data_IF_288891219901
#
_entry.id   IF_288891219901
#
_cell.length_a   1.000
_cell.length_b   1.000
_cell.length_c   1.000
_cell.angle_alpha   90.00
_cell.angle_beta   90.00
_cell.angle_gamma   90.00
#
_symmetry.space_group_name_H-M   'P 1'
#
loop_
_entity.id
_entity.type
_entity.pdbx_description
1 polymer ?
#
# COMPACT_ATOMS: atom_id res chain seq x y z
N UNK A 1 -19.17 17.09 17.13
CA UNK A 1 -17.64 17.04 17.09
C UNK A 1 -17.46 17.29 15.67
N UNK A 2 -16.25 18.46 16.02
CA UNK A 2 -16.13 19.06 14.03
C UNK A 2 -14.79 18.29 13.36
N UNK A 3 -14.56 17.50 12.79
CA UNK A 3 -13.98 16.69 12.16
C UNK A 3 -12.95 17.53 11.08
N UNK A 4 -11.35 17.29 11.11
CA UNK A 4 -10.73 17.71 9.76
C UNK A 4 -10.42 16.45 9.46
N UNK A 5 -10.83 16.20 7.79
CA UNK A 5 -10.19 14.68 7.39
C UNK A 5 -9.06 14.89 6.75
N UNK A 6 -7.95 13.76 6.56
CA UNK A 6 -6.15 14.14 6.14
C UNK A 6 -5.96 13.20 5.57
N UNK A 7 -6.10 13.33 4.03
CA UNK A 7 -5.81 11.59 2.80
C UNK A 7 -5.75 12.03 1.82
N UNK A 8 -5.68 10.99 0.80
CA UNK A 8 -4.92 11.53 -0.75
C UNK A 8 -5.16 10.10 -1.48
N UNK A 9 -5.08 8.75 -1.38
CA UNK A 9 -5.47 8.05 -1.91
C UNK A 9 -6.70 7.29 -1.52
N UNK A 10 -7.50 6.55 -2.99
CA UNK A 10 -8.76 5.59 -2.19
C UNK A 10 -8.49 4.82 -1.07
N UNK A 11 -7.62 4.50 -0.29
CA UNK A 11 -7.56 3.86 0.97
C UNK A 11 -8.01 5.18 1.69
N UNK A 12 -7.52 6.23 1.79
CA UNK A 12 -7.97 7.20 2.64
C UNK A 12 -9.81 8.10 2.61
N UNK A 13 -10.12 7.56 1.03
CA UNK A 13 -11.40 7.72 0.47
C UNK A 13 -12.18 6.97 0.89
N UNK A 14 -12.23 6.16 1.24
CA UNK A 14 -13.08 4.98 2.02
C UNK A 14 -13.81 5.21 3.54
N UNK A 15 -12.57 6.00 4.03
CA UNK A 15 -13.05 6.21 5.46
C UNK A 15 -13.27 7.69 5.58
N UNK A 16 -13.03 8.52 4.84
CA UNK A 16 -13.88 9.60 4.46
C UNK A 16 -15.31 9.43 3.97
N UNK A 17 -15.81 8.20 2.93
CA UNK A 17 -17.02 8.06 2.63
C UNK A 17 -17.79 7.33 3.87
N UNK A 18 -17.24 6.82 4.35
CA UNK A 18 -17.72 6.08 5.93
C UNK A 18 -18.33 7.30 6.93
N UNK A 19 -17.53 7.87 6.98
CA UNK A 19 -18.19 9.29 7.66
C UNK A 19 -18.74 10.28 7.69
N UNK A 20 -18.75 10.74 6.28
CA UNK A 20 -20.06 11.57 5.58
C UNK A 20 -21.26 10.25 5.52
N UNK A 21 -21.01 9.33 5.09
CA UNK A 21 -22.54 8.70 4.84
C UNK A 21 -23.16 8.46 6.62
N UNK A 22 -22.26 8.45 7.39
CA UNK A 22 -23.13 8.09 8.47
C UNK A 22 -22.86 9.18 9.48
N UNK A 23 -23.28 10.79 8.60
CA UNK A 23 -23.27 12.09 9.58
C UNK A 23 -22.58 12.49 10.45
N UNK A 24 -21.18 11.89 10.55
CA UNK A 24 -20.11 12.58 11.56
C UNK A 24 -19.82 14.18 10.40
N UNK A 25 -19.33 15.16 11.30
CA UNK A 25 -19.93 16.48 11.16
C UNK A 25 -18.10 16.92 10.90
N UNK A 26 -17.91 16.37 9.23
CA UNK A 26 -16.81 16.39 8.76
C UNK A 26 -16.51 18.27 7.79
N UNK A 27 -15.73 19.43 8.57
CA UNK A 27 -16.13 20.35 8.14
C UNK A 27 -14.57 20.34 7.56
N UNK A 28 -13.85 20.13 7.30
CA UNK A 28 -13.04 20.68 6.09
C UNK A 28 -12.02 19.25 5.48
N UNK A 29 -11.33 19.05 4.79
CA UNK A 29 -10.72 17.97 4.07
C UNK A 29 -9.20 18.90 3.60
N UNK A 30 -8.12 17.99 4.35
CA UNK A 30 -7.02 18.05 3.30
C UNK A 30 -6.13 17.19 2.97
N UNK A 31 -5.78 17.71 1.63
CA UNK A 31 -5.58 16.58 0.55
C UNK A 31 -4.05 17.31 -0.10
N UNK A 32 -3.71 16.21 -1.10
CA UNK A 32 -2.48 16.90 -1.81
C UNK A 32 -2.76 18.02 -3.02
N UNK A 33 -1.89 18.88 -3.29
CA UNK A 33 -2.66 19.52 -4.66
C UNK A 33 -2.75 19.25 -5.72
N UNK A 34 -3.77 19.23 -6.66
CA UNK A 34 -3.29 18.54 -8.27
C UNK A 34 -2.32 18.83 -8.81
N UNK A 35 -2.07 17.47 -9.58
CA UNK A 35 -1.19 17.37 -9.93
C UNK A 35 -1.34 16.65 -11.55
N UNK A 36 -0.11 16.87 -12.60
CA UNK A 36 -0.21 16.91 -13.81
C UNK A 36 -0.45 14.91 -13.45
N UNK A 37 -1.41 14.82 -14.46
CA UNK A 37 -1.29 12.48 -14.73
C UNK A 37 -1.70 12.35 -15.78
N UNK A 38 -1.44 11.38 -16.18
CA UNK A 38 -1.65 10.64 -17.63
C UNK A 38 -1.58 10.65 -19.11
N UNK A 39 -1.51 10.61 -20.25
CA UNK A 39 -1.05 10.77 -21.43
C UNK A 39 -1.81 12.41 -21.41
N UNK A 40 -1.18 13.54 -22.05
CA UNK A 40 -1.42 15.10 -22.34
C UNK A 40 -1.34 15.88 -20.95
N UNK A 41 -0.94 15.45 -19.58
CA UNK A 41 -0.57 15.86 -18.45
C UNK A 41 -1.44 16.76 -17.97
N UNK A 42 -3.05 16.37 -17.83
CA UNK A 42 -4.37 16.79 -17.28
C UNK A 42 -4.13 17.42 -15.69
N UNK A 43 -4.44 18.28 -15.27
CA UNK A 43 -4.21 18.41 -13.58
C UNK A 43 -5.67 17.42 -13.28
N UNK A 44 -5.21 16.42 -12.06
CA UNK A 44 -5.82 15.53 -11.49
C UNK A 44 -5.50 15.43 -10.28
N UNK A 45 -7.30 15.59 -9.92
CA UNK A 45 -7.59 15.99 -8.48
C UNK A 45 -7.48 14.49 -7.67
N UNK A 46 -7.24 14.91 -6.54
CA UNK A 46 -7.18 13.27 -5.55
C UNK A 46 -8.56 12.71 -5.62
N UNK A 47 -8.92 11.38 -5.13
CA UNK A 47 -10.12 11.01 -5.28
C UNK A 47 -10.66 11.40 -3.51
N UNK A 48 -9.85 11.40 -2.75
CA UNK A 48 -10.55 12.34 -1.77
C UNK A 48 -11.43 13.82 -2.00
N UNK A 49 -10.47 14.58 -2.79
CA UNK A 49 -11.15 15.86 -3.10
C UNK A 49 -12.18 15.77 -3.80
N UNK A 50 -12.21 15.18 -5.09
CA UNK A 50 -13.31 14.84 -5.50
C UNK A 50 -14.50 14.99 -5.14
N UNK A 51 -14.55 13.53 -3.78
CA UNK A 51 -15.68 13.30 -2.99
C UNK A 51 -15.82 14.62 -2.14
N UNK A 52 -15.23 15.02 -1.52
CA UNK A 52 -15.55 16.03 -0.65
C UNK A 52 -15.78 17.26 -1.54
N UNK A 53 -15.79 17.80 -2.60
CA UNK A 53 -16.35 18.70 -3.81
C UNK A 53 -17.51 18.53 -3.88
N UNK A 54 -17.97 17.21 -4.40
CA UNK A 54 -19.23 16.56 -4.42
C UNK A 54 -19.95 16.24 -2.89
N UNK A 55 -19.62 16.64 -2.40
CA UNK A 55 -20.09 16.58 -0.89
C UNK A 55 -20.37 18.53 -0.07
N UNK A 56 -19.92 19.21 -1.12
CA UNK A 56 -19.81 20.46 -0.45
C UNK A 56 -19.18 20.60 0.67
N UNK A 57 -18.36 20.03 0.72
CA UNK A 57 -17.17 19.82 2.05
C UNK A 57 -15.95 20.99 1.70
N UNK A 58 -15.61 22.03 2.49
CA UNK A 58 -14.14 22.78 2.38
C UNK A 58 -12.89 22.05 1.75
N UNK A 59 -12.19 22.29 1.18
CA UNK A 59 -11.17 21.31 0.67
C UNK A 59 -9.95 22.22 0.63
N UNK A 60 -8.89 22.00 1.37
CA UNK A 60 -7.30 22.53 1.99
C UNK A 60 -6.41 21.96 0.83
N UNK A 61 -5.44 22.43 0.00
CA UNK A 61 -4.64 21.90 -0.91
C UNK A 61 -2.93 22.67 -0.23
N UNK A 62 -2.44 22.36 0.73
CA UNK A 62 -1.38 23.51 1.24
C UNK A 62 -0.19 22.50 0.31
N UNK A 63 0.72 23.10 0.06
CA UNK A 63 1.56 23.14 -0.43
C UNK A 63 2.80 22.51 0.55
N UNK A 64 2.94 23.38 1.55
CA UNK A 64 3.78 23.48 2.62
C UNK A 64 2.30 23.77 3.51
N UNK A 65 3.04 22.60 4.71
CA UNK A 65 2.11 22.32 5.63
C UNK A 65 2.28 22.90 6.73
N UNK A 66 2.95 24.25 7.05
CA UNK A 66 3.96 25.22 8.05
C UNK A 66 3.63 26.61 7.31
N UNK A 67 3.01 26.29 6.23
CA UNK A 67 2.27 27.79 5.84
C UNK A 67 1.28 28.28 6.66
N UNK A 68 1.31 29.95 7.29
CA UNK A 68 0.95 30.28 8.02
C UNK A 68 -0.36 30.67 6.92
N UNK A 69 -1.13 30.95 5.57
CA UNK A 69 -2.28 30.83 5.33
C UNK A 69 -2.78 29.75 5.70
N UNK A 70 -2.05 28.60 5.39
CA UNK A 70 -3.12 27.32 5.49
C UNK A 70 -2.98 26.94 6.87
N UNK A 71 -2.41 27.26 7.74
CA UNK A 71 -2.82 26.87 9.57
C UNK A 71 -3.94 27.83 9.75
N UNK A 72 -3.92 29.24 9.33
CA UNK A 72 -4.80 30.00 9.40
C UNK A 72 -6.87 29.40 9.09
N UNK A 73 -6.25 29.05 8.07
CA UNK A 73 -7.35 28.44 7.10
C UNK A 73 -7.75 27.40 7.78
N UNK A 74 -6.93 26.36 8.64
CA UNK A 74 -6.88 25.01 9.29
C UNK A 74 -7.86 25.00 10.83
N UNK A 75 -7.29 26.85 11.43
CA UNK A 75 -7.60 26.85 12.81
C UNK A 75 -9.57 27.40 12.61
N UNK A 76 -9.42 28.19 11.51
CA UNK A 76 -10.91 28.92 11.35
C UNK A 76 -11.89 27.59 11.11
N UNK A 77 -11.20 26.02 10.93
CA UNK A 77 -11.90 25.21 11.16
C UNK A 77 -12.39 24.81 12.05
N UNK A 78 -12.27 25.18 13.22
CA UNK A 78 -12.34 24.85 14.65
C UNK A 78 -12.22 22.88 14.79
N UNK A 79 -11.04 22.62 14.42
CA UNK A 79 -11.43 20.90 14.63
C UNK A 79 -11.66 20.69 16.09
N UNK A 80 -12.12 20.04 16.81
CA UNK A 80 -12.17 19.09 17.80
C UNK A 80 -11.34 17.67 17.49
N UNK A 81 -11.31 17.14 16.55
CA UNK A 81 -10.45 16.13 15.99
C UNK A 81 -9.94 16.31 14.67
N UNK A 82 -8.80 15.59 14.38
CA UNK A 82 -7.96 15.10 12.91
C UNK A 82 -8.09 13.81 13.08
N UNK A 83 -8.38 13.24 11.43
CA UNK A 83 -8.02 12.11 11.05
C UNK A 83 -7.28 11.87 9.97
N UNK A 84 -6.24 11.41 9.88
CA UNK A 84 -5.18 11.11 8.82
C UNK A 84 -5.20 9.44 8.51
N UNK A 85 -5.02 9.45 6.83
CA UNK A 85 -5.29 8.17 6.29
C UNK A 85 -4.39 8.72 5.13
N UNK A 86 -3.44 7.72 5.18
CA UNK A 86 -2.60 7.63 3.92
C UNK A 86 -2.01 9.21 3.54
N UNK A 87 -1.47 9.91 4.01
CA UNK A 87 -1.36 11.51 4.05
C UNK A 87 0.61 11.49 4.46
N UNK A 88 1.07 12.83 4.18
CA UNK A 88 2.43 13.00 4.44
C UNK A 88 2.09 13.24 6.08
N UNK A 89 3.67 13.15 6.16
CA UNK A 89 4.21 13.55 7.89
C UNK A 89 3.84 14.84 8.32
N UNK A 90 2.81 14.89 9.13
CA UNK A 90 2.08 16.05 10.00
C UNK A 90 3.31 17.10 10.79
N UNK A 91 3.42 18.13 10.72
CA UNK A 91 4.03 19.41 11.68
C UNK A 91 3.43 19.38 13.13
N UNK A 92 4.35 19.94 14.25
CA UNK A 92 3.32 19.55 15.32
C UNK A 92 2.20 20.61 15.38
N UNK A 93 2.18 21.61 14.92
CA UNK A 93 1.96 22.90 14.84
C UNK A 93 0.18 22.19 14.06
N UNK A 94 0.24 21.15 13.29
CA UNK A 94 -0.89 20.79 12.73
C UNK A 94 -1.57 20.02 13.88
N UNK A 95 -0.74 18.84 14.01
CA UNK A 95 -1.43 17.18 14.76
C UNK A 95 -1.81 17.74 15.99
N UNK A 96 -1.09 19.09 17.04
CA UNK A 96 -1.59 18.91 18.09
C UNK A 96 -2.98 20.11 18.22
N UNK A 97 -3.08 20.65 17.29
CA UNK A 97 -4.53 22.03 16.95
C UNK A 97 -5.43 21.29 17.91
N UNK A 98 -6.42 20.20 17.50
CA UNK A 98 -7.65 19.75 17.71
C UNK A 98 -7.71 19.59 19.46
N UNK A 99 -8.82 19.69 19.96
CA UNK A 99 -8.92 19.37 21.45
C UNK A 99 -8.64 17.77 21.90
N UNK A 100 -9.47 16.68 20.54
CA UNK A 100 -9.09 15.54 20.88
C UNK A 100 -8.04 14.81 20.45
N UNK A 101 -7.19 15.55 20.07
CA UNK A 101 -6.17 15.22 19.28
C UNK A 101 -6.31 14.96 17.66
N UNK A 102 -5.10 14.42 17.30
CA UNK A 102 -4.85 13.85 16.03
C UNK A 102 -4.26 12.20 16.18
N UNK A 103 -5.33 11.11 15.21
CA UNK A 103 -4.85 9.78 15.06
C UNK A 103 -4.65 9.68 13.63
N UNK A 104 -3.99 8.45 13.15
CA UNK A 104 -4.01 7.99 12.30
C UNK A 104 -4.62 6.71 11.63
N UNK A 105 -4.41 5.78 10.82
CA UNK A 105 -5.22 5.06 10.45
C UNK A 105 -4.20 4.27 9.83
N UNK A 106 -3.60 3.52 10.39
CA UNK A 106 -2.29 2.70 9.65
C UNK A 106 -2.43 1.09 9.51
N UNK A 107 -1.68 1.14 8.32
CA UNK A 107 -2.15 -0.55 7.45
C UNK A 107 -1.64 -1.77 7.55
N UNK A 108 -1.24 -1.79 9.40
CA UNK A 108 -0.32 -3.15 10.03
C UNK A 108 -1.09 -2.98 11.83
N UNK A 109 -0.77 -4.03 11.80
CA UNK A 109 -1.15 -4.28 13.64
C UNK A 109 0.52 -3.35 14.24
N UNK A 110 0.18 -2.43 14.71
CA UNK A 110 1.25 -1.81 14.99
C UNK A 110 1.78 -2.58 16.57
N UNK A 111 3.12 -2.45 17.17
CA UNK A 111 4.46 -1.60 16.50
C UNK A 111 4.60 -2.61 15.20
N UNK A 112 4.73 -3.21 14.52
CA UNK A 112 5.33 -3.99 13.64
C UNK A 112 4.22 -3.35 12.17
N UNK A 113 5.66 -3.14 11.44
CA UNK A 113 5.65 -2.93 9.73
C UNK A 113 5.54 -1.18 10.03
N UNK A 114 5.94 -0.50 10.49
CA UNK A 114 6.05 1.04 10.48
C UNK A 114 6.92 1.04 9.53
N UNK A 115 6.00 2.60 9.10
CA UNK A 115 6.66 3.22 7.55
C UNK A 115 5.42 3.11 6.51
N UNK A 116 6.22 3.28 4.93
CA UNK A 116 5.53 3.82 4.13
C UNK A 116 4.51 2.41 3.13
N UNK A 117 5.15 1.46 3.58
CA UNK A 117 4.69 0.22 2.48
C UNK A 117 4.18 -1.15 3.43
N UNK A 118 3.40 -1.12 4.50
CA UNK A 118 3.26 -1.98 5.50
C UNK A 118 2.14 -3.17 4.78
N UNK A 119 1.35 -2.96 4.10
CA UNK A 119 0.37 -4.08 3.12
C UNK A 119 1.62 -4.96 2.73
N UNK A 120 2.64 -4.37 1.72
CA UNK A 120 3.47 -5.03 0.88
C UNK A 120 4.60 -5.98 1.62
N UNK A 121 5.03 -5.63 2.76
CA UNK A 121 6.05 -6.15 3.62
C UNK A 121 5.18 -7.13 4.06
N UNK A 122 4.10 -6.82 5.04
CA UNK A 122 3.66 -8.27 5.09
C UNK A 122 3.47 -9.44 4.66
N UNK A 123 3.13 -9.21 3.10
CA UNK A 123 3.27 -10.27 2.05
C UNK A 123 4.43 -11.02 1.73
N UNK A 124 5.60 -9.72 1.42
CA UNK A 124 6.67 -10.31 1.35
C UNK A 124 7.35 -10.97 2.39
N UNK A 125 7.21 -10.84 3.35
CA UNK A 125 7.80 -11.72 4.52
C UNK A 125 7.03 -12.92 5.13
N UNK A 126 6.19 -13.05 4.39
CA UNK A 126 5.33 -13.73 4.50
C UNK A 126 4.03 -14.55 6.12
N UNK A 127 3.92 -13.33 6.60
CA UNK A 127 3.17 -13.11 7.49
C UNK A 127 1.89 -13.97 7.17
N UNK A 128 1.41 -14.55 8.21
CA UNK A 128 0.08 -15.18 8.24
C UNK A 128 -1.53 -14.43 9.11
N UNK A 129 -0.96 -13.09 9.37
CA UNK A 129 -2.04 -12.04 9.57
C UNK A 129 -1.38 -10.74 9.31
N UNK A 130 -1.87 -10.01 9.13
CA UNK A 130 -1.67 -8.45 9.81
C UNK A 130 -3.26 -7.61 10.06
N UNK A 131 -3.26 -6.34 9.55
CA UNK A 131 -4.49 -5.80 10.05
C UNK A 131 -4.27 -4.21 9.89
N UNK A 132 -5.54 -3.65 10.94
CA UNK A 132 -5.15 -2.03 11.05
C UNK A 132 -5.00 -1.43 12.17
N UNK A 133 -4.71 -0.22 12.30
CA UNK A 133 -4.20 0.28 13.93
C UNK A 133 -4.76 1.70 13.79
N UNK A 134 -5.26 2.22 14.68
CA UNK A 134 -5.99 3.64 15.03
C UNK A 134 -5.00 3.89 16.19
N UNK A 135 -3.75 4.76 15.94
CA UNK A 135 -3.44 5.40 17.16
C UNK A 135 -3.25 6.79 16.85
N UNK A 136 -2.72 7.41 18.15
CA UNK A 136 -2.79 9.12 18.06
C UNK A 136 -0.86 9.47 17.81
N UNK A 137 -1.19 10.40 16.67
CA UNK A 137 -0.03 10.86 16.11
C UNK A 137 1.13 11.24 17.38
N UNK A 138 2.17 11.35 17.25
CA UNK A 138 3.27 11.85 17.89
C UNK A 138 4.25 12.19 17.37
N UNK A 139 5.40 12.69 17.40
CA UNK A 139 6.66 13.05 17.21
C UNK A 139 7.55 12.65 16.26
N UNK A 140 7.33 11.05 16.34
CA UNK A 140 7.88 10.07 15.37
C UNK A 140 6.71 9.27 14.52
N UNK A 141 7.18 8.70 13.47
CA UNK A 141 6.51 8.24 12.41
C UNK A 141 6.00 7.28 13.16
N UNK A 142 4.38 6.97 13.23
CA UNK A 142 4.11 5.80 13.34
C UNK A 142 4.58 5.06 15.02
N UNK A 143 5.05 5.58 16.20
CA UNK A 143 4.97 4.96 17.30
C UNK A 143 4.14 5.66 18.26
N UNK A 144 3.35 6.62 17.86
CA UNK A 144 2.00 7.03 19.10
C UNK A 144 1.27 5.84 19.74
N UNK A 145 0.61 6.72 21.04
CA UNK A 145 -0.22 5.11 21.33
C UNK A 145 -1.20 4.86 20.52
N UNK A 146 -1.33 3.25 20.70
CA UNK A 146 -2.40 2.57 20.22
C UNK A 146 -3.48 3.15 20.34
N UNK A 147 -5.03 3.21 20.09
CA UNK A 147 -6.28 2.98 20.22
C UNK A 147 -7.25 2.30 20.21
N UNK A 148 -6.57 2.08 18.75
CA UNK A 148 -7.69 0.26 18.51
C UNK A 148 -6.76 0.00 17.53
N UNK A 149 -7.02 -1.40 17.45
CA UNK A 149 -6.87 -2.68 16.25
C UNK A 149 -8.03 -3.58 15.87
N UNK A 150 -7.30 -3.88 14.34
CA UNK A 150 -8.19 -4.66 13.78
C UNK A 150 -7.56 -6.25 13.24
N UNK A 151 -7.59 -7.18 13.49
CA UNK A 151 -6.89 -8.28 12.15
C UNK A 151 -7.07 -8.90 11.68
N UNK A 152 -6.63 -9.64 10.63
CA UNK A 152 -6.84 -9.38 8.83
C UNK A 152 -6.00 -10.30 8.53
N UNK A 153 -6.42 -11.80 8.82
CA UNK A 153 -5.54 -13.10 8.45
C UNK A 153 -5.04 -12.87 6.21
N UNK A 154 -4.37 -13.44 6.40
CA UNK A 154 -3.95 -13.21 4.84
C UNK A 154 -3.47 -14.84 4.11
N UNK A 155 -4.63 -14.88 3.26
CA UNK A 155 -4.58 -16.28 2.30
C UNK A 155 -3.50 -16.49 1.51
N UNK A 156 -3.30 -17.73 1.54
CA UNK A 156 -2.30 -18.08 0.94
C UNK A 156 -1.79 -17.90 -0.32
N UNK A 157 -2.50 -17.24 -1.24
CA UNK A 157 -2.42 -16.66 -2.32
C UNK A 157 -2.68 -14.93 -3.02
N UNK A 158 -2.81 -14.31 -1.64
CA UNK A 158 -3.05 -13.00 -1.34
C UNK A 158 -2.26 -11.97 -2.26
N UNK A 159 -2.52 -11.46 -2.59
CA UNK A 159 -1.63 -9.92 -3.22
C UNK A 159 -1.90 -8.92 -2.80
N UNK A 160 -0.95 -8.10 -2.79
CA UNK A 160 -0.72 -6.60 -2.01
C UNK A 160 -2.17 -6.06 -2.38
N UNK A 161 -2.60 -6.18 -3.51
CA UNK A 161 -3.94 -5.60 -4.42
C UNK A 161 -5.18 -5.84 -3.32
N UNK A 162 -5.07 -7.61 -3.25
CA UNK A 162 -6.31 -8.07 -2.68
C UNK A 162 -6.31 -7.62 -1.09
N UNK A 163 -5.10 -7.47 -0.09
CA UNK A 163 -5.26 -7.25 1.19
C UNK A 163 -5.45 -5.58 1.15
N UNK A 164 -5.19 -4.85 0.38
CA UNK A 164 -5.21 -3.25 0.48
C UNK A 164 -6.64 -3.33 0.24
N UNK A 165 -7.53 -3.89 -0.65
CA UNK A 165 -9.19 -3.69 -0.45
C UNK A 165 -9.20 -4.11 1.07
N UNK A 166 -9.08 -5.40 1.53
CA UNK A 166 -9.63 -6.04 2.49
C UNK A 166 -9.22 -4.71 3.76
N UNK A 167 -7.99 -4.28 3.72
CA UNK A 167 -7.35 -3.63 4.67
C UNK A 167 -8.02 -1.87 4.78
N UNK A 168 -8.81 -1.89 3.41
CA UNK A 168 -9.24 -0.52 3.43
C UNK A 168 -10.61 -0.45 4.04
N UNK A 169 -11.58 -1.49 3.69
CA UNK A 169 -12.68 -1.60 4.13
C UNK A 169 -13.27 -1.84 5.35
N UNK A 170 -12.21 -2.51 6.18
CA UNK A 170 -11.62 -2.85 7.53
C UNK A 170 -11.36 -1.71 8.58
N UNK A 171 -10.21 -0.47 7.87
CA UNK A 171 -9.66 0.29 8.49
C UNK A 171 -10.95 1.64 8.20
N UNK A 172 -11.48 1.68 6.99
CA UNK A 172 -12.98 2.47 7.48
C UNK A 172 -13.78 2.34 8.66
N UNK A 173 -13.83 1.12 8.55
CA UNK A 173 -14.88 0.74 10.33
C UNK A 173 -14.32 1.05 11.02
N UNK A 174 -13.06 0.50 11.13
CA UNK A 174 -11.96 0.96 12.61
C UNK A 174 -12.32 2.43 13.22
N UNK A 175 -12.17 3.30 11.83
CA UNK A 175 -11.88 4.46 12.10
C UNK A 175 -13.56 4.99 12.90
N UNK A 176 -14.62 4.53 12.02
CA UNK A 176 -15.65 4.97 13.12
C UNK A 176 -16.17 4.60 14.06
N UNK A 177 -15.53 3.46 14.59
CA UNK A 177 -15.39 3.00 15.90
C UNK A 177 -14.48 4.08 16.78
N UNK A 178 -13.81 4.26 16.32
CA UNK A 178 -12.31 5.21 17.18
C UNK A 178 -12.46 6.32 17.37
N UNK A 179 -13.75 6.96 16.21
CA UNK A 179 -14.73 8.40 16.75
C UNK A 179 -15.30 8.50 17.70
N UNK A 180 -16.05 7.38 17.46
CA UNK A 180 -17.67 7.18 18.43
C UNK A 180 -17.24 6.54 19.83
N UNK A 181 -15.85 5.69 20.13
CA UNK A 181 -15.09 6.04 21.02
C UNK A 181 -14.79 7.25 21.75
N UNK A 182 -14.04 8.08 20.99
CA UNK A 182 -13.32 9.25 21.61
C UNK A 182 -14.49 10.30 22.04
N UNK A 183 -15.55 10.47 21.15
CA UNK A 183 -16.76 10.82 21.30
C UNK A 183 -17.43 10.52 22.83
N UNK A 184 -18.10 9.46 22.86
CA UNK A 184 -18.07 9.24 24.10
C UNK A 184 -16.97 9.25 25.40
N UNK A 185 -15.62 9.16 25.35
CA UNK A 185 -14.82 9.30 26.19
C UNK A 185 -14.50 7.98 27.26
N UNK A 186 -14.29 6.99 26.34
CA UNK A 186 -14.59 5.59 26.27
C UNK A 186 -13.58 4.65 25.81
N UNK A 187 -12.50 5.83 24.98
CA UNK A 187 -11.13 5.59 24.49
C UNK A 187 -10.03 4.62 25.64
N UNK A 188 -9.68 3.18 25.40
CA UNK A 188 -8.28 3.40 26.30
C UNK A 188 -6.92 3.24 25.14
N UNK A 189 -6.14 3.74 25.57
CA UNK A 189 -4.85 4.05 25.01
C UNK A 189 -3.25 3.59 25.70
N UNK A 190 -2.59 2.07 24.78
CA UNK A 190 -2.09 1.44 24.93
C UNK A 190 -0.28 2.47 24.20
N UNK A 191 0.34 2.64 24.78
CA UNK A 191 1.95 2.35 24.77
C UNK A 191 2.37 1.28 23.80
N UNK A 192 3.00 1.89 22.71
CA UNK A 192 3.93 1.45 21.89
C UNK A 192 5.33 0.58 22.59
N UNK A 193 5.57 -0.75 23.20
CA UNK A 193 6.98 -0.63 23.54
C UNK A 193 7.90 -0.30 22.45
N UNK A 194 8.84 0.42 23.13
CA UNK A 194 10.35 0.98 22.16
C UNK A 194 11.79 0.01 22.50
N UNK A 195 11.67 -0.86 23.49
CA UNK A 195 12.63 -1.51 23.83
C UNK A 195 12.49 -3.21 22.77
N UNK A 196 11.41 -3.35 22.16
CA UNK A 196 11.91 -4.80 21.07
C UNK A 196 11.48 -3.85 19.62
N UNK A 197 12.29 -5.01 18.96
CA UNK A 197 13.25 -4.57 17.51
C UNK A 197 11.56 -5.21 16.71
N UNK A 198 11.05 -4.27 15.47
CA UNK A 198 9.85 -4.79 15.01
C UNK A 198 10.21 -4.92 13.85
N UNK A 199 9.50 -5.53 13.39
CA UNK A 199 9.47 -5.18 11.29
C UNK A 199 9.49 -3.88 10.79
N UNK A 200 9.93 -3.91 10.37
CA UNK A 200 9.67 -2.36 9.60
C UNK A 200 9.11 -2.29 8.39
N UNK A 201 8.22 -1.39 7.46
CA UNK A 201 7.55 -1.53 6.10
C UNK A 201 8.40 -0.18 5.35
N UNK A 202 9.55 -0.08 4.94
CA UNK A 202 10.34 1.07 4.31
C UNK A 202 9.47 1.15 2.96
N UNK A 203 9.81 2.39 2.38
CA UNK A 203 9.95 2.86 1.51
C UNK A 203 9.95 1.74 -0.03
N UNK A 204 9.28 1.61 -0.89
CA UNK A 204 9.43 0.22 -1.67
C UNK A 204 10.25 1.41 -3.20
N UNK A 205 11.10 1.03 -3.55
CA UNK A 205 11.97 1.75 -4.60
C UNK A 205 11.50 0.63 -5.99
N UNK A 206 12.31 1.35 -7.46
CA UNK A 206 12.27 0.59 -8.69
C UNK A 206 12.58 -0.90 -7.72
N UNK A 207 14.08 -0.14 -7.50
CA UNK A 207 15.26 -1.76 -7.20
C UNK A 207 14.55 -2.68 -6.53
N UNK A 208 13.67 -2.27 -5.44
CA UNK A 208 13.32 -3.49 -4.20
C UNK A 208 12.45 -4.30 -5.33
N UNK A 209 11.63 -3.84 -6.36
CA UNK A 209 10.72 -5.07 -6.97
C UNK A 209 11.65 -5.60 -8.43
N UNK A 210 12.91 -5.83 -8.01
CA UNK A 210 13.57 -6.60 -9.05
C UNK A 210 13.91 -7.85 -8.47
N UNK A 211 13.17 -8.89 -9.46
CA UNK A 211 13.35 -10.30 -9.05
C UNK A 211 14.71 -10.70 -8.80
N UNK A 212 15.22 -11.49 -7.91
CA UNK A 212 16.51 -11.57 -7.28
C UNK A 212 16.63 -13.37 -7.87
N UNK A 213 16.20 -13.96 -8.98
CA UNK A 213 16.44 -15.39 -9.29
C UNK A 213 17.20 -16.50 -8.46
N UNK A 214 18.35 -15.54 -7.40
CA UNK A 214 19.42 -16.62 -7.26
C UNK A 214 18.83 -16.50 -5.06
N UNK A 215 17.73 -16.33 -4.94
CA UNK A 215 17.03 -16.38 -3.68
C UNK A 215 16.33 -17.69 -3.55
N UNK A 216 15.46 -18.06 -2.42
CA UNK A 216 14.48 -19.39 -2.56
C UNK A 216 13.30 -18.82 -2.78
N UNK A 217 12.75 -20.34 -4.02
CA UNK A 217 11.44 -19.93 -4.81
C UNK A 217 10.13 -19.26 -4.17
N UNK A 218 10.14 -19.72 -2.77
CA UNK A 218 8.65 -18.75 -2.00
C UNK A 218 8.96 -17.50 -1.75
N UNK A 219 10.78 -17.16 -1.56
CA UNK A 219 10.96 -15.65 -1.44
C UNK A 219 10.25 -14.70 -2.38
N UNK A 220 10.77 -14.96 -3.74
CA UNK A 220 10.33 -14.42 -4.94
C UNK A 220 8.97 -14.51 -5.26
N UNK A 221 7.84 -16.00 -5.04
CA UNK A 221 6.66 -15.70 -4.68
C UNK A 221 6.00 -14.86 -4.04
N UNK A 222 6.45 -14.43 -2.69
CA UNK A 222 6.07 -13.70 -2.31
C UNK A 222 6.54 -12.07 -2.25
N UNK A 223 7.54 -12.04 -2.71
CA UNK A 223 8.17 -10.67 -3.33
C UNK A 223 6.87 -10.34 -4.67
N UNK A 224 6.50 -11.03 -5.72
CA UNK A 224 5.46 -11.05 -6.29
C UNK A 224 4.31 -10.51 -6.28
N UNK A 225 3.90 -11.63 -5.30
CA UNK A 225 2.80 -11.66 -4.75
C UNK A 225 2.61 -9.76 -4.21
N UNK A 226 3.69 -9.53 -3.67
CA UNK A 226 3.65 -8.39 -2.60
C UNK A 226 4.02 -7.06 -3.06
N UNK A 227 3.91 -7.11 -4.62
CA UNK A 227 4.04 -6.36 -5.38
C UNK A 227 3.05 -6.11 -6.31
N UNK A 228 1.95 -7.18 -6.35
CA UNK A 228 1.05 -7.27 -7.13
C UNK A 228 -0.01 -6.74 -7.10
N UNK A 229 -1.16 -5.66 -7.47
CA UNK A 229 -0.89 -5.41 -8.93
C UNK A 229 0.67 -3.82 -8.75
N UNK A 230 0.40 -3.37 -7.92
CA UNK A 230 1.37 -2.20 -8.10
C UNK A 230 2.31 -2.28 -6.58
N UNK A 231 3.44 -1.57 -7.06
CA UNK A 231 4.53 -1.14 -7.95
C UNK A 231 4.78 -2.36 -9.73
N UNK A 232 4.63 -3.57 -8.71
CA UNK A 232 4.73 -4.69 -9.68
C UNK A 232 6.55 -5.24 -9.64
N UNK A 233 6.73 -6.44 -9.24
CA UNK A 233 7.88 -6.98 -9.50
C UNK A 233 7.99 -7.05 -11.00
N UNK A 234 9.30 -6.82 -11.50
CA UNK A 234 10.01 -7.11 -12.47
C UNK A 234 11.08 -8.14 -12.39
N UNK A 235 11.56 -8.54 -13.52
CA UNK A 235 12.60 -9.21 -14.05
C UNK A 235 13.80 -8.56 -15.54
N UNK A 236 14.56 -8.93 -15.94
CA UNK A 236 15.35 -8.87 -16.83
C UNK A 236 15.22 -10.43 -17.67
N UNK A 237 14.59 -10.32 -19.06
CA UNK A 237 14.49 -11.31 -19.93
C UNK A 237 15.97 -11.49 -20.90
N UNK A 238 16.45 -12.32 -20.98
CA UNK A 238 17.57 -12.63 -21.69
C UNK A 238 17.58 -13.56 -22.98
N UNK A 239 17.60 -13.60 -24.26
CA UNK A 239 17.59 -14.21 -25.03
C UNK A 239 17.80 -13.63 -26.52
N UNK A 240 18.12 -14.30 -27.28
CA UNK A 240 19.22 -13.54 -28.81
C UNK A 240 19.91 -12.79 -28.40
N UNK A 241 20.76 -12.45 -27.51
CA UNK A 241 21.08 -11.57 -27.33
C UNK A 241 21.41 -9.92 -26.83
N UNK A 242 19.95 -10.13 -26.60
CA UNK A 242 18.77 -9.13 -26.44
C UNK A 242 18.56 -9.23 -25.04
N UNK A 243 18.14 -7.96 -23.81
CA UNK A 243 18.23 -7.72 -22.78
C UNK A 243 16.38 -7.09 -22.42
N UNK A 244 15.40 -7.81 -22.08
CA UNK A 244 14.09 -6.69 -21.95
C UNK A 244 13.52 -6.93 -20.69
N UNK A 245 13.03 -6.02 -19.72
CA UNK A 245 12.70 -5.72 -18.93
C UNK A 245 11.52 -5.83 -18.78
N UNK A 246 10.73 -7.19 -18.16
CA UNK A 246 9.23 -7.87 -18.49
C UNK A 246 8.55 -7.40 -16.50
N UNK A 247 7.65 -7.22 -16.70
CA UNK A 247 6.66 -7.12 -15.49
C UNK A 247 5.68 -8.69 -15.28
N UNK A 248 5.95 -9.31 -13.43
CA UNK A 248 5.45 -9.88 -13.23
C UNK A 248 4.47 -9.85 -12.13
N UNK A 249 3.30 -10.20 -12.69
CA UNK A 249 1.90 -10.38 -11.81
C UNK A 249 1.51 -10.91 -11.12
N UNK A 250 1.74 -12.52 -11.37
CA UNK A 250 1.58 -13.19 -11.03
C UNK A 250 2.23 -14.36 -10.97
N UNK A 251 2.56 -15.68 -9.65
CA UNK A 251 3.61 -16.84 -10.11
C UNK A 251 3.13 -17.86 -8.92
N UNK A 252 3.51 -19.13 -9.48
CA UNK A 252 3.80 -19.72 -8.39
C UNK A 252 4.52 -20.94 -8.28
N UNK A 253 4.92 -20.51 -7.22
CA UNK A 253 6.53 -21.57 -6.33
C UNK A 253 6.31 -23.22 -6.44
N UNK A 254 6.59 -23.95 -7.14
CA UNK A 254 6.92 -25.28 -7.34
C UNK A 254 7.87 -25.81 -7.04
N UNK A 255 8.21 -26.21 -5.44
CA UNK A 255 9.13 -27.02 -4.61
C UNK A 255 9.74 -28.74 -5.70
N UNK A 256 10.77 -28.42 -6.21
CA UNK A 256 11.67 -29.61 -7.13
C UNK A 256 13.04 -30.00 -6.84
N UNK A 257 12.95 -31.33 -7.12
CA UNK A 257 15.26 -30.99 -7.36
C UNK A 257 15.16 -31.39 -8.57
N UNK A 258 16.35 -30.44 -9.51
CA UNK A 258 16.74 -30.85 -10.65
C UNK A 258 17.91 -30.07 -10.95
N UNK A 259 18.48 -29.80 -11.61
CA UNK A 259 20.12 -30.08 -12.40
C UNK A 259 20.06 -28.37 -12.75
N UNK A 260 19.17 -28.20 -13.60
CA UNK A 260 19.13 -26.91 -14.24
C UNK A 260 19.35 -25.71 -13.75
N UNK A 261 20.24 -24.54 -14.66
CA UNK A 261 21.01 -23.63 -14.27
C UNK A 261 19.73 -22.66 -13.24
N UNK A 262 19.74 -21.95 -12.53
CA UNK A 262 19.21 -20.75 -11.91
C UNK A 262 18.79 -19.55 -12.78
N UNK A 263 17.84 -19.44 -13.30
CA UNK A 263 17.01 -18.41 -14.28
C UNK A 263 17.38 -18.50 -15.58
N UNK A 264 17.38 -20.67 -15.63
CA UNK A 264 17.17 -20.23 -17.10
C UNK A 264 15.42 -20.93 -17.27
N UNK A 265 14.62 -20.66 -18.31
CA UNK A 265 13.32 -20.73 -18.84
C UNK A 265 13.34 -21.89 -19.62
N UNK A 266 12.10 -22.12 -19.17
CA UNK A 266 11.73 -23.70 -19.99
C UNK A 266 9.81 -23.18 -20.00
N UNK A 267 9.60 -23.62 -21.17
CA UNK A 267 8.10 -23.62 -21.48
C UNK A 267 7.96 -25.26 -21.98
N UNK A 268 6.66 -25.47 -21.47
CA UNK A 268 5.87 -27.02 -21.28
C UNK A 268 4.50 -26.88 -21.33
N UNK A 269 3.76 -27.43 -22.58
CA UNK A 269 2.81 -27.66 -22.23
C UNK A 269 1.67 -26.39 -22.14
N UNK A 270 2.46 -25.07 -22.58
CA UNK A 270 1.96 -23.75 -22.23
C UNK A 270 2.02 -22.91 -20.96
N UNK A 271 3.07 -24.07 -19.69
CA UNK A 271 3.75 -23.33 -18.70
C UNK A 271 5.15 -22.41 -19.16
N UNK A 272 5.03 -21.46 -18.83
CA UNK A 272 6.92 -20.88 -17.90
C UNK A 272 7.04 -20.41 -17.02
N UNK A 273 7.94 -21.82 -17.25
CA UNK A 273 9.02 -22.08 -15.29
C UNK A 273 10.23 -21.34 -15.57
N UNK A 274 10.93 -21.21 -14.61
CA UNK A 274 11.90 -20.68 -14.87
C UNK A 274 12.59 -21.21 -13.38
N UNK A 275 14.07 -21.72 -13.50
CA UNK A 275 14.72 -22.97 -12.78
C UNK A 275 14.92 -21.62 -11.51
N UNK A 276 14.80 -22.15 -10.39
CA UNK A 276 15.40 -21.47 -9.16
C UNK A 276 16.54 -22.73 -8.29
N UNK A 277 16.99 -22.17 -7.56
CA UNK A 277 17.29 -23.29 -6.68
C UNK A 277 16.88 -24.25 -5.72
N UNK A 278 16.01 -24.20 -5.72
CA UNK A 278 14.59 -25.36 -4.58
C UNK A 278 13.45 -25.82 -5.52
N UNK A 279 13.34 -25.39 -6.95
CA UNK A 279 12.55 -25.33 -7.66
C UNK A 279 12.38 -24.74 -9.11
N UNK A 280 10.78 -24.44 -9.28
CA UNK A 280 10.79 -23.88 -10.37
C UNK A 280 9.12 -22.26 -10.24
N UNK A 281 9.41 -21.39 -10.59
CA UNK A 281 8.57 -20.53 -10.37
C UNK A 281 7.70 -20.48 -11.63
N UNK A 282 6.48 -20.82 -11.52
CA UNK A 282 5.80 -20.88 -12.89
C UNK A 282 5.21 -19.36 -13.19
N UNK A 283 5.21 -18.81 -13.98
CA UNK A 283 5.05 -17.28 -14.56
C UNK A 283 3.57 -17.14 -14.86
N UNK A 284 2.51 -17.33 -14.17
CA UNK A 284 1.31 -16.99 -14.78
C UNK A 284 0.39 -16.01 -15.24
N UNK A 285 1.17 -14.91 -15.46
CA UNK A 285 0.73 -13.65 -15.90
C UNK A 285 1.91 -12.98 -15.75
N UNK A 286 2.11 -11.69 -16.87
CA UNK A 286 2.86 -11.31 -17.22
C UNK A 286 2.89 -9.70 -18.75
N UNK A 287 3.98 -9.15 -18.48
CA UNK A 287 3.70 -7.95 -19.45
C UNK A 287 5.14 -7.36 -19.83
N UNK A 288 5.06 -7.71 -21.25
CA UNK A 288 6.36 -7.78 -22.03
C UNK A 288 6.20 -6.04 -22.51
N UNK A 289 7.26 -5.28 -22.60
CA UNK A 289 7.66 -4.17 -23.38
C UNK A 289 6.75 -3.46 -24.47
N UNK A 290 5.54 -2.32 -24.25
CA UNK A 290 4.86 -2.24 -25.17
C UNK A 290 3.55 -3.12 -25.14
N UNK A 291 3.75 -3.95 -24.39
CA UNK A 291 2.25 -4.95 -24.78
C UNK A 291 1.21 -4.52 -23.52
N UNK A 292 -0.08 -4.90 -23.72
CA UNK A 292 -0.81 -5.50 -21.98
C UNK A 292 0.24 -6.41 -21.47
N UNK A 293 -0.78 -6.45 -19.93
CA UNK A 293 -0.78 -7.48 -19.42
C UNK A 293 -1.85 -8.53 -19.80
N UNK A 294 -0.60 -9.75 -19.62
CA UNK A 294 -1.72 -11.45 -20.06
C UNK A 294 -1.20 -12.50 -19.48
N UNK A 295 -2.22 -13.29 -19.63
CA UNK A 295 -1.74 -14.35 -18.92
C UNK A 295 -0.52 -15.52 -19.98
N UNK A 296 0.36 -16.54 -19.18
CA UNK A 296 1.05 -16.89 -19.62
C UNK A 296 0.71 -17.49 -20.87
N UNK A 297 -0.62 -18.64 -20.79
CA UNK A 297 -0.94 -19.33 -22.11
C UNK A 297 -1.27 -18.50 -22.98
N UNK A 298 -1.99 -16.98 -22.82
CA UNK A 298 -1.90 -16.32 -24.28
C UNK A 298 -0.74 -15.86 -24.82
N UNK A 299 -0.03 -16.05 -23.99
CA UNK A 299 1.66 -14.78 -24.21
C UNK A 299 1.81 -15.68 -25.33
N UNK A 300 2.08 -16.89 -24.66
CA UNK A 300 2.83 -18.06 -25.72
C UNK A 300 2.16 -18.47 -26.93
N UNK A 301 0.89 -17.86 -27.41
CA UNK A 301 0.44 -17.84 -28.56
C UNK A 301 1.19 -17.16 -29.81
N UNK A 302 1.90 -16.57 -29.05
CA UNK A 302 2.74 -15.13 -30.14
C UNK A 302 3.61 -14.83 -29.63
N UNK A 303 4.49 -15.64 -28.75
CA UNK A 303 5.96 -14.79 -28.65
C UNK A 303 6.17 -16.06 -28.10
N UNK A 304 7.75 -16.57 -28.63
CA UNK A 304 8.57 -17.64 -27.99
C UNK A 304 9.58 -17.27 -27.23
N UNK A 305 10.34 -18.06 -26.43
CA UNK A 305 11.19 -18.22 -26.01
C UNK A 305 12.10 -19.13 -25.91
N UNK A 306 13.51 -18.72 -26.46
CA UNK A 306 14.85 -19.47 -27.10
C UNK A 306 15.09 -20.58 -26.20
N UNK A 307 16.21 -21.48 -26.90
CA UNK A 307 16.30 -22.67 -25.73
C UNK A 307 17.50 -21.83 -24.95
N UNK A 308 18.01 -20.92 -24.83
CA UNK A 308 18.93 -19.90 -24.23
C UNK A 308 18.60 -18.98 -23.67
N UNK A 309 17.02 -18.47 -23.45
CA UNK A 309 16.51 -17.44 -22.09
C UNK A 309 16.95 -17.90 -21.05
N UNK A 310 16.85 -16.58 -20.51
CA UNK A 310 17.29 -16.65 -19.32
C UNK A 310 16.61 -15.35 -18.78
N UNK A 311 16.28 -15.38 -17.22
CA UNK A 311 16.04 -14.73 -16.24
C UNK A 311 17.16 -13.82 -15.72
N UNK A 312 17.53 -12.86 -15.79
CA UNK A 312 18.97 -12.19 -15.18
C UNK A 312 18.31 -11.42 -14.18
#
# INVERSE_FOLDING_TARGET
MRIVFMGTPDFALASLKKLVENNYNVVGVVTVADKPAGRGQKLQASPVKQYAESKGIPVLQPVKLKDEDFLNQLRALKPDLQIVVAFRMLPEVVWRLPKYGTFNLHASLLPNYRGAAPINWAIINGEKQTGVTTFFIDEKIDTGAIIQQAVTPIEAHETAGSLHDKLMEQGATLVLQTVDSIAAGTYSIQAQNKEVTYAEAPKIYKETCLVNWQTEGIAIERLIRGMSPYPTAWANLQQQGETIAIKIYDALYKSAVHNEAVGKVIVEKKQLLVAVKDGFIELLELQLPAKKRMKTADLLNGFSFDQEAKMI
#
